data_IF_513238262790
#
_entry.id   IF_513238262790
#
_cell.length_a   1.000
_cell.length_b   1.000
_cell.length_c   1.000
_cell.angle_alpha   90.00
_cell.angle_beta   90.00
_cell.angle_gamma   90.00
#
_symmetry.space_group_name_H-M   'P 1'
#
loop_
_entity.id
_entity.type
_entity.pdbx_description
1 polymer ?
#
# COMPACT_ATOMS: atom_id res chain seq x y z
N UNK A 1 -7.77 -5.79 11.83
CA UNK A 1 -7.52 -6.74 11.23
C UNK A 1 -7.13 -5.36 10.39
N UNK A 2 -5.90 -5.74 9.71
CA UNK A 2 -5.99 -3.99 8.14
C UNK A 2 -6.90 -4.98 6.63
N UNK A 3 -8.27 -3.76 6.80
CA UNK A 3 -8.73 -3.83 5.77
C UNK A 3 -8.36 -4.19 4.72
N UNK A 4 -8.71 -5.12 3.82
CA UNK A 4 -8.14 -5.00 2.03
C UNK A 4 -9.54 -4.67 1.97
N UNK A 5 -10.32 -3.88 2.39
CA UNK A 5 -11.31 -3.64 1.75
C UNK A 5 -10.89 -2.12 0.63
N UNK A 6 -11.35 -2.40 -0.79
CA UNK A 6 -11.28 -1.26 -1.56
C UNK A 6 -12.28 -0.14 -1.05
N UNK A 7 -11.26 0.58 -0.33
CA UNK A 7 -11.75 1.76 0.70
C UNK A 7 -12.88 2.25 -0.30
N UNK A 8 -14.07 2.67 0.08
CA UNK A 8 -15.04 2.92 -1.00
C UNK A 8 -15.63 4.18 -0.98
N UNK A 9 -14.43 5.36 0.82
CA UNK A 9 -13.93 6.53 0.66
C UNK A 9 -12.70 7.14 -0.14
N UNK A 10 -12.14 6.14 -0.70
CA UNK A 10 -11.09 6.42 -1.78
C UNK A 10 -11.75 5.97 -3.22
N UNK A 11 -12.89 5.39 -3.24
CA UNK A 11 -13.22 4.70 -4.77
C UNK A 11 -14.19 6.37 -4.97
N UNK A 12 -14.74 7.03 -4.39
CA UNK A 12 -15.24 8.45 -4.85
C UNK A 12 -13.67 9.26 -4.81
N UNK A 13 -13.19 9.64 -4.32
CA UNK A 13 -11.85 9.89 -4.51
C UNK A 13 -10.80 9.45 -5.54
N UNK A 14 -11.13 7.95 -5.91
CA UNK A 14 -10.40 7.54 -7.43
C UNK A 14 -11.41 8.09 -8.51
N UNK A 15 -12.83 8.05 -8.44
CA UNK A 15 -13.66 8.66 -9.73
C UNK A 15 -13.34 10.01 -9.59
N UNK A 16 -13.16 10.87 -8.43
CA UNK A 16 -12.85 12.33 -8.65
C UNK A 16 -11.90 12.46 -9.19
N UNK A 17 -10.63 11.85 -8.90
CA UNK A 17 -9.12 11.83 -9.34
C UNK A 17 -8.61 11.37 -10.69
N UNK A 18 -10.06 10.58 -11.14
CA UNK A 18 -9.25 9.46 -12.48
C UNK A 18 -10.66 9.65 -13.57
N UNK A 19 -10.58 9.88 -14.30
CA UNK A 19 -11.53 10.11 -15.57
C UNK A 19 -11.84 8.95 -16.00
N UNK A 20 -13.17 8.54 -17.14
CA UNK A 20 -13.24 7.67 -17.66
C UNK A 20 -12.35 6.76 -18.29
N UNK A 21 -11.22 7.38 -18.93
CA UNK A 21 -10.14 6.45 -19.19
C UNK A 21 -9.00 6.76 -18.43
N UNK A 22 -9.52 6.79 -17.16
CA UNK A 22 -8.24 6.33 -16.17
C UNK A 22 -7.04 7.19 -15.79
N UNK A 23 -7.06 8.29 -16.81
CA UNK A 23 -5.98 9.57 -16.75
C UNK A 23 -6.34 9.95 -15.43
N UNK A 24 -5.48 11.21 -14.97
CA UNK A 24 -5.26 11.88 -13.63
C UNK A 24 -5.81 12.98 -14.08
N UNK A 25 -6.77 13.40 -14.47
CA UNK A 25 -7.14 15.10 -14.10
C UNK A 25 -7.38 15.46 -12.69
N UNK A 26 -6.72 16.03 -12.45
CA UNK A 26 -6.83 17.16 -10.77
C UNK A 26 -7.97 17.42 -10.84
N UNK A 27 -8.78 17.04 -10.55
CA UNK A 27 -10.74 17.53 -10.55
C UNK A 27 -10.01 19.18 -9.95
N UNK A 28 -10.92 19.83 -10.15
CA UNK A 28 -11.21 21.32 -9.34
C UNK A 28 -11.39 21.37 -7.89
N UNK A 29 -12.47 20.05 -7.50
CA UNK A 29 -12.71 20.05 -5.66
C UNK A 29 -11.28 19.46 -5.09
N UNK A 30 -10.56 18.47 -5.62
CA UNK A 30 -9.38 18.21 -4.75
C UNK A 30 -8.16 19.56 -4.74
N UNK A 31 -8.26 20.21 -6.51
CA UNK A 31 -7.24 20.95 -6.00
C UNK A 31 -7.67 22.57 -5.66
N UNK A 32 -8.76 22.70 -5.39
CA UNK A 32 -9.12 23.61 -4.18
C UNK A 32 -9.19 23.36 -3.22
N UNK A 33 -9.24 22.28 -2.74
CA UNK A 33 -8.69 21.45 -1.40
C UNK A 33 -7.59 21.65 -0.95
N UNK A 34 -6.02 22.04 -1.64
CA UNK A 34 -5.37 21.88 -1.78
C UNK A 34 -4.64 22.71 0.04
N UNK A 35 -3.87 22.12 0.28
CA UNK A 35 -3.45 23.15 1.72
C UNK A 35 -1.99 22.59 1.69
N UNK A 36 -1.42 23.54 3.31
CA UNK A 36 -0.09 23.11 3.54
C UNK A 36 0.76 21.83 3.10
N UNK A 37 -0.31 21.32 3.77
CA UNK A 37 0.08 19.51 4.26
C UNK A 37 0.29 18.97 2.68
N UNK A 38 -0.71 18.95 2.08
CA UNK A 38 -0.96 18.36 0.36
C UNK A 38 0.06 19.05 -0.59
N UNK A 39 0.66 20.07 -0.40
CA UNK A 39 1.67 20.90 -0.71
C UNK A 39 3.00 20.15 0.18
N UNK A 40 3.22 20.20 1.16
CA UNK A 40 4.29 19.31 1.80
C UNK A 40 4.63 17.56 1.61
N UNK A 41 3.37 16.68 1.04
CA UNK A 41 3.51 15.49 0.28
C UNK A 41 4.14 15.45 -1.05
N UNK A 42 3.52 16.25 -1.74
CA UNK A 42 3.97 17.10 -2.94
C UNK A 42 5.13 17.01 -3.28
N UNK A 43 5.47 17.97 -2.41
CA UNK A 43 7.12 18.30 -2.59
C UNK A 43 8.13 17.31 -1.81
N UNK A 44 7.92 16.44 -1.16
CA UNK A 44 8.83 15.47 -0.37
C UNK A 44 8.80 14.67 -1.62
N UNK A 45 7.68 14.25 -2.63
CA UNK A 45 7.94 13.60 -3.39
C UNK A 45 8.59 14.35 -4.93
N UNK A 46 7.71 15.20 -5.37
CA UNK A 46 8.52 15.98 -6.66
C UNK A 46 9.05 17.32 -6.59
N UNK A 47 9.12 17.51 -5.67
CA UNK A 47 9.88 18.83 -5.42
C UNK A 47 11.36 18.93 -4.99
N UNK A 48 11.95 19.57 -5.17
CA UNK A 48 13.21 19.70 -5.15
C UNK A 48 14.17 21.20 -4.99
N UNK A 49 14.91 21.13 -3.88
CA UNK A 49 16.15 22.25 -4.16
C UNK A 49 17.13 22.51 -4.24
N UNK A 50 17.35 23.66 -5.11
CA UNK A 50 18.60 23.59 -5.95
C UNK A 50 19.33 25.16 -5.79
N UNK A 51 20.42 25.41 -5.84
CA UNK A 51 21.10 26.65 -5.98
C UNK A 51 22.39 26.68 -4.69
N UNK A 52 23.37 27.40 -5.30
CA UNK A 52 24.47 27.77 -3.96
C UNK A 52 24.11 28.36 -3.18
N UNK A 53 22.77 27.91 -1.62
CA UNK A 53 22.74 28.58 -0.55
C UNK A 53 23.88 28.73 0.58
N UNK A 54 24.88 27.89 -0.06
CA UNK A 54 25.96 28.01 0.61
C UNK A 54 26.58 29.21 0.72
N UNK A 55 26.97 29.82 -0.52
CA UNK A 55 27.45 30.96 -0.94
C UNK A 55 26.48 32.14 -0.57
N UNK A 56 25.40 32.45 -1.72
CA UNK A 56 24.35 33.21 -1.05
C UNK A 56 23.15 33.03 -0.67
N UNK A 57 23.39 32.34 0.49
CA UNK A 57 21.94 32.38 1.54
C UNK A 57 20.89 32.16 0.82
N UNK A 58 20.66 31.79 -0.46
CA UNK A 58 19.22 31.93 -1.01
C UNK A 58 19.21 30.55 -2.21
N UNK A 59 18.53 29.84 -1.85
CA UNK A 59 18.45 28.70 -3.23
C UNK A 59 17.15 29.33 -3.76
N UNK A 60 16.78 27.98 -4.78
CA UNK A 60 14.85 27.90 -5.92
C UNK A 60 14.68 26.57 -5.48
N UNK A 61 13.28 26.47 -5.16
CA UNK A 61 12.78 25.51 -5.24
C UNK A 61 12.24 25.23 -6.71
N UNK A 62 11.72 23.80 -6.96
CA UNK A 62 11.04 23.49 -8.02
C UNK A 62 9.98 22.55 -7.53
N UNK A 63 8.71 22.41 -8.25
CA UNK A 63 7.78 21.36 -7.59
C UNK A 63 7.24 20.85 -9.18
N UNK A 64 7.71 19.59 -9.35
CA UNK A 64 7.53 19.41 -11.28
C UNK A 64 6.24 18.88 -10.86
N UNK A 65 5.66 18.92 -12.01
CA UNK A 65 4.10 18.18 -12.17
C UNK A 65 4.22 17.92 -13.93
N UNK A 66 3.80 16.61 -14.52
CA UNK A 66 3.88 16.43 -15.82
C UNK A 66 2.24 15.80 -16.50
N UNK A 67 1.49 16.37 -15.47
CA UNK A 67 0.39 15.40 -15.80
C UNK A 67 -1.01 16.83 -15.58
N UNK A 68 -0.76 17.99 -14.69
CA UNK A 68 -1.74 18.76 -14.82
C UNK A 68 -1.47 19.82 -16.18
N UNK A 69 -2.17 19.90 -16.59
CA UNK A 69 -2.85 20.69 -17.83
C UNK A 69 -4.06 22.32 -18.00
N UNK A 70 -4.00 23.27 -18.57
CA UNK A 70 -4.89 23.97 -18.74
C UNK A 70 -5.32 24.76 -17.23
N UNK A 71 -6.29 24.68 -17.30
CA UNK A 71 -7.12 25.17 -16.12
C UNK A 71 -6.82 24.64 -14.91
N UNK A 72 -6.35 23.25 -14.24
CA UNK A 72 -6.09 23.04 -13.46
C UNK A 72 -4.55 23.33 -12.99
N UNK A 73 -3.63 23.64 -13.77
CA UNK A 73 -2.37 24.57 -13.89
C UNK A 73 -2.94 26.12 -12.74
N UNK A 74 -3.53 26.46 -13.23
CA UNK A 74 -4.11 27.69 -12.69
C UNK A 74 -4.67 27.64 -11.19
N UNK A 75 -5.65 26.51 -11.08
CA UNK A 75 -6.28 26.28 -9.81
C UNK A 75 -4.74 26.30 -8.96
N UNK A 76 -3.94 25.66 -8.89
CA UNK A 76 -2.21 25.04 -8.18
C UNK A 76 -2.07 26.59 -7.86
N UNK A 77 -1.94 27.28 -9.14
CA UNK A 77 -1.45 28.76 -8.87
C UNK A 77 -1.89 29.82 -8.03
N UNK A 78 -3.25 29.88 -8.19
CA UNK A 78 -4.33 30.47 -7.30
C UNK A 78 -4.18 29.75 -5.83
N UNK A 79 -3.69 28.75 -5.58
CA UNK A 79 -3.78 28.17 -4.28
C UNK A 79 -2.37 29.07 -4.01
N UNK A 80 -0.86 28.45 -4.70
CA UNK A 80 -0.03 29.19 -3.91
C UNK A 80 -0.13 30.77 -3.81
N UNK A 81 -1.00 31.31 -4.24
CA UNK A 81 -1.28 33.02 -3.92
C UNK A 81 -2.23 32.92 -2.78
N UNK A 82 -3.05 32.11 -3.06
CA UNK A 82 -4.08 32.06 -1.65
C UNK A 82 -3.31 31.63 0.00
N UNK A 83 -1.94 30.98 -0.27
CA UNK A 83 -1.51 30.17 1.00
C UNK A 83 -0.16 31.28 1.11
N UNK A 84 0.11 32.18 0.67
CA UNK A 84 0.90 33.18 1.06
C UNK A 84 2.46 32.60 0.36
N UNK A 85 2.44 32.01 -0.72
CA UNK A 85 3.76 31.69 -1.50
C UNK A 85 3.73 33.06 -2.91
N UNK A 86 2.85 33.70 -3.09
CA UNK A 86 2.95 34.10 -4.21
C UNK A 86 2.40 33.02 -5.80
N UNK A 87 3.00 33.79 -7.05
CA UNK A 87 2.66 32.94 -8.17
C UNK A 87 3.86 32.53 -8.54
N UNK A 88 4.35 31.09 -8.99
CA UNK A 88 5.88 30.86 -9.08
C UNK A 88 5.47 30.36 -10.73
N UNK A 89 6.43 31.03 -11.49
CA UNK A 89 6.50 31.07 -12.94
C UNK A 89 6.37 28.88 -13.35
N UNK A 90 5.71 28.75 -14.46
CA UNK A 90 5.35 27.86 -14.72
C UNK A 90 5.77 27.64 -16.56
N UNK A 91 6.31 26.16 -16.11
CA UNK A 91 6.81 26.19 -18.01
C UNK A 91 6.33 24.98 -18.59
N UNK A 92 5.50 24.63 -18.30
CA UNK A 92 4.44 23.24 -18.69
C UNK A 92 5.34 22.18 -17.76
N UNK A 93 6.14 22.23 -17.35
CA UNK A 93 6.75 21.06 -16.65
C UNK A 93 6.73 20.77 -15.03
N UNK A 94 6.91 21.88 -14.55
CA UNK A 94 6.21 22.10 -12.84
C UNK A 94 6.18 23.94 -12.98
N UNK A 95 6.38 23.84 -11.41
CA UNK A 95 6.22 25.03 -10.83
C UNK A 95 7.65 26.01 -10.21
N UNK A 96 7.72 27.06 -10.66
CA UNK A 96 9.45 27.36 -10.12
C UNK A 96 9.46 28.69 -9.16
N UNK A 97 9.54 28.38 -7.92
CA UNK A 97 9.54 29.32 -7.26
C UNK A 97 11.12 30.09 -7.21
N UNK A 98 11.08 31.39 -7.25
CA UNK A 98 11.82 32.50 -6.96
C UNK A 98 12.50 32.14 -5.57
N UNK A 99 13.87 33.43 -5.17
CA UNK A 99 14.22 32.96 -4.00
C UNK A 99 13.54 33.25 -2.22
N UNK A 100 12.57 34.53 -2.83
CA UNK A 100 11.71 34.72 -1.50
C UNK A 100 10.35 33.47 -1.79
N UNK A 101 9.95 33.48 -2.65
CA UNK A 101 8.92 32.30 -2.42
C UNK A 101 9.01 31.27 -1.97
N UNK A 102 10.41 30.83 -2.30
CA UNK A 102 11.10 29.57 -1.98
C UNK A 102 11.28 29.70 -0.03
N UNK A 103 11.47 30.54 0.06
CA UNK A 103 11.55 30.70 1.55
C UNK A 103 10.23 31.04 2.29
N UNK A 104 9.25 31.49 1.72
CA UNK A 104 7.58 31.03 2.08
C UNK A 104 7.20 29.79 2.08
N UNK A 105 7.43 29.26 0.93
CA UNK A 105 6.98 27.69 0.69
C UNK A 105 7.77 26.90 1.71
N UNK A 106 9.22 26.84 1.94
CA UNK A 106 9.38 26.55 3.16
C UNK A 106 9.30 26.66 3.92
N UNK A 107 9.11 27.61 4.78
CA UNK A 107 8.35 27.74 5.88
C UNK A 107 7.31 27.08 6.24
N UNK A 108 6.13 26.92 5.22
CA UNK A 108 4.68 26.78 5.13
C UNK A 108 4.95 25.34 5.28
N UNK A 109 5.87 24.71 4.71
CA UNK A 109 5.24 22.85 4.59
C UNK A 109 6.81 22.83 5.65
N UNK A 110 7.44 23.53 6.33
CA UNK A 110 8.33 22.73 7.10
C UNK A 110 7.69 21.57 8.28
N UNK A 111 6.62 22.89 8.92
CA UNK A 111 5.96 21.49 10.04
C UNK A 111 5.34 20.03 9.51
N UNK A 112 5.33 20.17 8.28
CA UNK A 112 4.55 19.06 7.27
C UNK A 112 5.30 17.84 6.25
N UNK A 113 6.78 18.44 6.99
CA UNK A 113 7.53 17.65 5.52
C UNK A 113 8.49 16.35 6.69
N UNK A 114 8.00 15.23 6.80
CA UNK A 114 8.96 14.38 7.28
C UNK A 114 10.83 14.31 7.47
N UNK A 115 11.26 14.08 8.48
CA UNK A 115 12.68 14.04 8.89
C UNK A 115 13.21 13.65 7.61
N UNK A 116 12.73 12.11 7.05
CA UNK A 116 13.35 11.41 6.06
C UNK A 116 13.27 12.19 4.88
N UNK A 117 12.65 13.29 4.48
CA UNK A 117 13.14 14.04 3.30
C UNK A 117 12.99 15.59 3.32
N UNK A 118 13.79 15.81 4.73
CA UNK A 118 13.66 17.63 5.14
C UNK A 118 15.78 18.10 4.07
N UNK A 119 15.57 17.05 4.14
CA UNK A 119 17.20 17.54 2.98
C UNK A 119 16.97 18.06 2.13
N UNK A 120 15.81 18.22 1.77
CA UNK A 120 14.98 18.51 0.27
C UNK A 120 14.59 20.34 0.70
N UNK A 121 14.78 20.42 2.00
CA UNK A 121 14.31 21.91 2.89
C UNK A 121 15.96 22.76 2.55
N UNK A 122 15.47 23.71 3.00
CA UNK A 122 16.41 24.95 2.91
C UNK A 122 17.13 24.46 4.77
N UNK A 123 18.53 24.79 4.49
CA UNK A 123 18.98 24.08 6.26
C UNK A 123 18.43 25.00 7.27
N UNK A 124 18.10 25.95 7.33
CA UNK A 124 17.65 26.82 8.05
C UNK A 124 16.08 25.96 8.42
N UNK A 125 15.56 25.60 7.97
CA UNK A 125 13.99 24.98 7.97
C UNK A 125 13.73 23.66 8.26
N UNK A 126 15.44 22.84 8.20
CA UNK A 126 15.00 21.39 8.56
C UNK A 126 15.22 21.04 10.48
N UNK A 127 14.13 19.62 10.41
CA UNK A 127 13.88 19.36 11.48
C UNK A 127 13.18 19.70 12.08
N UNK A 128 12.10 21.12 11.48
CA UNK A 128 10.42 21.40 11.98
C UNK A 128 9.35 20.57 12.25
N UNK A 129 9.45 19.18 11.68
CA UNK A 129 8.22 18.47 11.71
C UNK A 129 7.57 18.24 12.92
N UNK A 130 6.21 18.69 12.84
CA UNK A 130 5.81 18.50 14.27
C UNK A 130 4.12 17.93 13.98
N UNK A 131 4.24 17.64 12.87
CA UNK A 131 2.39 17.17 12.68
C UNK A 131 2.48 15.80 12.73
N UNK A 132 1.36 15.42 13.26
CA UNK A 132 0.45 14.29 13.92
C UNK A 132 -0.78 14.38 13.48
N UNK A 133 -1.18 12.70 13.45
CA UNK A 133 -2.16 12.72 12.74
C UNK A 133 -3.08 13.06 13.65
N UNK A 134 -4.42 14.12 13.53
CA UNK A 134 -5.21 14.09 14.58
C UNK A 134 -5.80 13.24 14.97
N UNK A 135 -5.52 11.81 16.03
CA UNK A 135 -6.35 10.56 16.14
C UNK A 135 -7.90 11.13 15.97
N UNK A 136 -8.36 10.58 15.11
CA UNK A 136 -9.79 10.76 14.67
C UNK A 136 -10.74 10.66 15.88
N UNK A 137 -11.44 11.63 16.33
CA UNK A 137 -12.40 11.54 17.62
C UNK A 137 -13.55 11.02 16.24
N UNK A 138 -13.93 9.62 16.97
CA UNK A 138 -15.31 9.00 16.77
C UNK A 138 -15.67 9.03 15.40
N UNK A 139 -15.03 8.27 14.15
CA UNK A 139 -15.35 7.64 13.50
C UNK A 139 -15.43 6.24 13.41
N UNK A 140 -17.10 5.47 13.52
CA UNK A 140 -17.38 4.68 14.31
C UNK A 140 -17.32 3.79 12.71
N UNK A 141 -16.20 2.96 12.47
CA UNK A 141 -16.20 1.91 11.65
C UNK A 141 -17.32 0.65 11.53
N UNK A 142 -18.13 0.48 12.53
CA UNK A 142 -19.04 -0.15 12.80
C UNK A 142 -20.17 0.15 12.10
N UNK A 143 -20.47 1.39 11.43
CA UNK A 143 -21.73 2.10 10.64
C UNK A 143 -22.04 0.99 8.75
N UNK A 144 -20.87 1.02 8.57
CA UNK A 144 -20.66 0.34 7.33
C UNK A 144 -21.27 -1.20 7.26
N UNK A 145 -22.27 -1.54 7.49
CA UNK A 145 -22.91 -2.65 7.32
C UNK A 145 -23.56 -3.52 5.88
N UNK A 146 -22.82 -2.83 5.22
CA UNK A 146 -23.81 -3.56 3.63
C UNK A 146 -22.60 -3.38 2.69
N UNK A 147 -22.10 -4.55 2.04
CA UNK A 147 -21.52 -4.36 1.04
C UNK A 147 -22.26 -5.30 0.19
N UNK A 148 -21.87 -4.34 -1.44
CA UNK A 148 -22.60 -4.27 -2.72
C UNK A 148 -21.50 -4.98 -3.80
N UNK A 149 -22.22 -5.72 -4.47
CA UNK A 149 -21.04 -6.64 -6.05
C UNK A 149 -21.12 -5.33 -6.65
N UNK A 150 -20.09 -4.81 -7.26
CA UNK A 150 -19.83 -4.05 -8.71
C UNK A 150 -19.34 -4.55 -9.45
N UNK A 151 -20.08 -4.91 -10.46
CA UNK A 151 -19.22 -6.03 -11.81
C UNK A 151 -17.99 -5.06 -12.26
N UNK A 152 -16.19 -5.52 -12.56
CA UNK A 152 -15.91 -5.04 -13.12
C UNK A 152 -15.28 -5.15 -14.52
N UNK A 153 -15.12 -3.97 -15.26
CA UNK A 153 -14.83 -3.85 -16.80
C UNK A 153 -14.06 -4.34 -17.14
N UNK A 154 -13.32 -5.44 -18.07
CA UNK A 154 -11.76 -5.69 -18.44
C UNK A 154 -11.93 -4.46 -19.44
N UNK A 155 -10.53 -3.94 -19.09
CA UNK A 155 -10.29 -2.94 -19.87
C UNK A 155 -9.20 -2.91 -21.47
N UNK A 156 -8.77 -3.87 -21.34
CA UNK A 156 -7.67 -3.70 -22.44
C UNK A 156 -6.83 -5.60 -22.32
N UNK A 157 -7.17 -5.64 -23.84
CA UNK A 157 -6.31 -7.11 -23.83
C UNK A 157 -5.31 -6.96 -25.00
N UNK A 158 -4.01 -7.78 -24.51
CA UNK A 158 -3.13 -7.44 -25.72
C UNK A 158 -2.00 -8.40 -25.63
N UNK A 159 -1.28 -8.81 -27.09
CA UNK A 159 -0.17 -9.78 -26.92
C UNK A 159 0.92 -8.91 -26.79
N UNK A 160 1.77 -10.17 -26.14
CA UNK A 160 2.70 -9.52 -25.37
C UNK A 160 4.28 -9.73 -26.66
N UNK A 161 4.36 -8.27 -27.11
CA UNK A 161 5.50 -8.19 -28.37
C UNK A 161 6.80 -9.26 -27.71
N UNK A 162 7.56 -9.63 -28.73
CA UNK A 162 8.75 -10.73 -28.77
C UNK A 162 9.97 -9.79 -28.22
N UNK A 163 10.62 -9.63 -27.25
CA UNK A 163 11.47 -9.15 -26.54
C UNK A 163 12.95 -9.79 -27.15
N UNK A 164 13.55 -8.26 -27.69
CA UNK A 164 14.89 -8.77 -27.90
C UNK A 164 15.58 -9.47 -26.63
N UNK A 165 16.25 -10.54 -27.49
CA UNK A 165 17.64 -11.52 -26.48
C UNK A 165 18.08 -10.69 -25.55
N UNK A 166 17.96 -11.09 -24.28
CA UNK A 166 18.77 -10.59 -23.06
C UNK A 166 19.87 -10.75 -23.20
N UNK A 167 21.44 -9.84 -23.07
CA UNK A 167 22.35 -10.19 -22.39
C UNK A 167 22.74 -9.83 -21.11
N UNK A 168 23.01 -11.20 -20.53
CA UNK A 168 23.68 -11.07 -18.69
C UNK A 168 24.58 -10.64 -18.94
N UNK A 169 24.93 -10.10 -17.84
CA UNK A 169 27.02 -9.63 -17.00
C UNK A 169 26.32 -9.82 -15.77
N UNK A 170 27.70 -11.02 -15.11
CA UNK A 170 27.79 -11.34 -13.72
C UNK A 170 29.45 -10.17 -13.55
N UNK A 171 29.08 -9.01 -12.70
CA UNK A 171 30.39 -8.62 -12.15
C UNK A 171 30.55 -8.80 -10.49
N UNK A 172 31.38 -9.52 -10.27
CA UNK A 172 31.86 -9.71 -8.84
C UNK A 172 32.90 -8.20 -8.52
N UNK A 173 32.69 -8.56 -7.14
CA UNK A 173 33.57 -7.30 -6.48
C UNK A 173 33.76 -7.55 -5.41
N UNK A 174 34.99 -8.27 -4.52
CA UNK A 174 35.23 -9.03 -3.12
C UNK A 174 34.48 -9.83 -2.75
N UNK A 175 34.23 -10.75 -3.83
CA UNK A 175 33.39 -11.84 -3.54
C UNK A 175 31.65 -11.67 -3.32
N UNK A 176 31.39 -10.01 -3.81
CA UNK A 176 30.05 -9.94 -4.19
C UNK A 176 29.84 -10.13 -5.39
N UNK A 177 28.51 -11.28 -5.98
CA UNK A 177 28.30 -10.88 -7.08
C UNK A 177 26.96 -9.89 -7.55
N UNK A 178 26.88 -9.17 -8.40
CA UNK A 178 25.95 -7.97 -9.20
C UNK A 178 25.61 -8.56 -10.35
N UNK A 179 24.59 -9.28 -10.93
CA UNK A 179 24.00 -10.23 -12.16
C UNK A 179 23.47 -8.35 -12.54
N UNK A 180 23.51 -8.07 -14.29
CA UNK A 180 23.22 -7.08 -14.25
C UNK A 180 22.49 -7.73 -15.94
N UNK A 181 21.41 -7.18 -16.38
CA UNK A 181 20.57 -7.43 -17.43
C UNK A 181 19.87 -6.02 -18.24
N UNK A 182 20.43 -5.22 -19.15
CA UNK A 182 19.79 -4.35 -19.83
C UNK A 182 20.10 -2.90 -18.84
N UNK A 183 21.09 -2.82 -18.30
CA UNK A 183 21.91 -1.74 -16.96
C UNK A 183 20.68 -1.91 -15.93
N UNK A 184 19.70 -2.97 -15.90
CA UNK A 184 19.55 -2.84 -14.59
C UNK A 184 19.91 -4.49 -13.17
N UNK A 185 20.24 -3.71 -12.42
CA UNK A 185 20.91 -5.01 -11.25
C UNK A 185 19.77 -6.18 -11.40
N UNK A 186 20.07 -6.74 -11.55
CA UNK A 186 19.02 -8.47 -11.34
C UNK A 186 19.25 -8.99 -10.47
N UNK A 187 20.31 -8.62 -9.55
CA UNK A 187 20.34 -8.81 -7.81
C UNK A 187 19.62 -8.34 -6.78
N UNK A 188 18.18 -7.93 -7.74
CA UNK A 188 17.05 -7.54 -6.63
C UNK A 188 15.85 -7.86 -7.48
N UNK A 189 14.82 -8.25 -7.03
CA UNK A 189 13.33 -8.39 -7.74
C UNK A 189 13.53 -6.81 -8.66
N UNK A 190 13.32 -6.91 -10.20
CA UNK A 190 12.51 -6.25 -10.77
C UNK A 190 11.29 -5.24 -10.52
N UNK A 191 10.70 -6.18 -9.60
CA UNK A 191 9.10 -5.47 -9.18
C UNK A 191 8.93 -4.21 -8.46
N UNK A 192 8.94 -3.19 -9.44
CA UNK A 192 9.10 -1.96 -8.39
C UNK A 192 7.44 -1.36 -8.17
N UNK A 193 6.96 -1.15 -6.99
CA UNK A 193 5.85 -0.95 -6.82
C UNK A 193 5.70 0.65 -7.17
N UNK A 194 4.44 1.11 -7.91
CA UNK A 194 4.19 2.16 -8.28
C UNK A 194 3.95 3.15 -7.09
N UNK A 195 4.30 4.65 -7.35
CA UNK A 195 4.33 5.85 -6.09
C UNK A 195 5.45 6.17 -5.61
N UNK A 196 6.81 5.87 -6.77
CA UNK A 196 8.23 6.41 -5.90
C UNK A 196 8.69 5.76 -4.89
N UNK A 197 9.90 6.28 -4.54
CA UNK A 197 10.88 5.74 -3.30
C UNK A 197 9.91 6.29 -1.89
N UNK A 198 9.00 6.82 -2.09
CA UNK A 198 8.63 7.36 -0.46
C UNK A 198 7.88 6.48 0.10
N UNK A 199 6.49 6.06 -0.54
CA UNK A 199 5.55 4.86 0.01
C UNK A 199 6.69 3.56 0.60
N UNK A 200 7.66 3.32 0.07
CA UNK A 200 8.42 2.25 0.55
C UNK A 200 8.89 2.56 2.06
N UNK A 201 9.33 4.11 2.43
CA UNK A 201 10.07 4.30 3.29
C UNK A 201 9.06 4.79 4.52
N UNK A 202 7.04 5.45 3.85
CA UNK A 202 6.05 5.89 4.91
C UNK A 202 5.20 4.68 5.22
N UNK A 203 5.09 3.69 4.69
CA UNK A 203 4.62 2.63 5.09
C UNK A 203 4.93 1.77 6.00
N UNK A 204 4.37 1.43 7.81
CA UNK A 204 4.88 0.74 8.60
C UNK A 204 4.72 -0.50 8.26
N UNK A 205 4.01 -1.05 7.10
CA UNK A 205 3.85 -2.95 7.05
C UNK A 205 3.53 -2.74 5.84
N UNK A 206 4.30 -3.63 4.77
CA UNK A 206 4.50 -4.04 3.54
C UNK A 206 3.88 -5.59 3.42
N UNK A 207 3.59 -5.49 2.26
CA UNK A 207 2.74 -6.98 2.15
C UNK A 207 2.56 -7.41 0.83
N UNK A 208 3.93 -8.34 0.46
CA UNK A 208 3.60 -9.23 -0.88
C UNK A 208 2.69 -10.26 -1.01
N UNK A 209 2.04 -9.60 -1.95
CA UNK A 209 0.46 -10.98 -2.24
C UNK A 209 0.89 -11.59 -2.76
N UNK A 210 0.51 -12.89 -3.26
CA UNK A 210 0.99 -13.72 -4.57
C UNK A 210 -0.20 -14.87 -4.41
N UNK A 211 -0.91 -15.16 -5.78
CA UNK A 211 -1.66 -16.37 -6.05
C UNK A 211 -0.41 -17.63 -6.10
N UNK A 212 -1.03 -18.41 -5.23
CA UNK A 212 -0.18 -19.71 -5.45
C UNK A 212 -1.09 -21.37 -6.66
N UNK A 213 -1.76 -21.08 -5.80
CA UNK A 213 -2.78 -22.45 -6.52
C UNK A 213 -4.15 -21.60 -6.34
N UNK A 214 -4.91 -22.31 -7.81
CA UNK A 214 -6.38 -22.49 -8.04
C UNK A 214 -7.01 -23.62 -7.05
N UNK A 215 -8.06 -23.04 -6.59
CA UNK A 215 -9.23 -24.26 -5.67
C UNK A 215 -9.92 -24.52 -6.81
N UNK A 216 -10.74 -26.21 -7.48
CA UNK A 216 -10.71 -26.19 -8.09
C UNK A 216 -12.38 -27.33 -7.30
N UNK A 217 -13.78 -27.39 -7.61
CA UNK A 217 -14.38 -28.16 -6.93
C UNK A 217 -15.10 -28.90 -8.14
N UNK A 218 -14.60 -30.29 -7.92
CA UNK A 218 -15.16 -30.92 -9.91
C UNK A 218 -14.43 -30.19 -10.82
N UNK A 219 -15.26 -29.54 -12.12
CA UNK A 219 -14.59 -28.76 -12.84
C UNK A 219 -14.81 -27.09 -12.93
N UNK A 220 -15.31 -26.79 -11.73
CA UNK A 220 -15.32 -25.14 -11.42
C UNK A 220 -14.31 -24.49 -10.43
N UNK A 221 -13.89 -23.41 -11.19
CA UNK A 221 -12.86 -22.77 -10.42
C UNK A 221 -13.51 -21.54 -9.20
N UNK A 222 -13.53 -22.72 -7.91
CA UNK A 222 -14.27 -22.10 -6.83
C UNK A 222 -13.04 -21.01 -5.38
N UNK A 223 -12.08 -20.84 -6.23
CA UNK A 223 -10.75 -20.10 -5.20
C UNK A 223 -9.68 -19.98 -5.43
N UNK A 224 -8.71 -19.25 -4.58
CA UNK A 224 -7.55 -19.07 -4.77
C UNK A 224 -6.82 -19.36 -4.00
N UNK A 225 -5.00 -19.93 -4.07
CA UNK A 225 -4.77 -20.36 -2.57
C UNK A 225 -3.58 -19.18 -2.84
N UNK A 226 -3.62 -18.42 -1.86
CA UNK A 226 -3.06 -16.90 -2.03
C UNK A 226 -1.95 -16.99 -0.79
N UNK A 227 -0.55 -16.67 -1.21
CA UNK A 227 0.77 -15.89 -0.25
C UNK A 227 0.86 -15.26 0.29
N UNK A 228 1.14 -14.70 1.18
CA UNK A 228 1.16 -13.45 1.79
C UNK A 228 2.77 -13.24 2.72
N UNK A 229 3.56 -12.87 1.77
CA UNK A 229 4.96 -12.29 2.68
C UNK A 229 4.80 -11.09 3.24
N UNK A 230 5.45 -10.79 4.58
CA UNK A 230 5.41 -9.25 5.31
C UNK A 230 7.22 -8.98 4.57
N UNK A 231 6.97 -8.19 3.68
CA UNK A 231 8.43 -7.85 2.98
C UNK A 231 9.01 -6.61 4.24
N UNK A 232 7.59 -5.71 4.81
CA UNK A 232 8.17 -4.57 6.07
C UNK A 232 7.42 -4.86 7.00
N UNK A 233 7.80 -4.97 8.29
CA UNK A 233 7.57 -4.74 9.69
C UNK A 233 8.18 -3.71 10.36
N UNK A 234 7.30 -2.56 11.00
CA UNK A 234 7.90 -1.59 11.63
C UNK A 234 7.68 -2.01 13.34
N UNK A 235 6.32 -2.69 13.62
CA UNK A 235 5.86 -3.16 14.77
C UNK A 235 6.27 -4.40 15.27
N UNK A 236 6.89 -5.72 14.50
CA UNK A 236 7.15 -6.76 14.52
C UNK A 236 7.65 -7.77 14.07
N UNK A 237 8.65 -8.59 13.89
CA UNK A 237 9.66 -9.15 13.13
C UNK A 237 9.26 -9.43 11.70
N UNK A 238 9.67 -8.49 10.58
CA UNK A 238 9.53 -9.30 8.97
C UNK A 238 9.77 -10.36 8.70
N UNK A 239 9.40 -10.26 7.21
CA UNK A 239 9.62 -11.36 6.16
C UNK A 239 8.57 -13.02 6.93
N UNK A 240 7.75 -12.93 7.57
CA UNK A 240 6.84 -14.38 8.25
C UNK A 240 6.25 -14.20 6.74
N UNK A 241 5.54 -15.56 6.68
CA UNK A 241 4.31 -15.88 5.44
C UNK A 241 3.45 -16.24 5.96
N UNK A 242 2.12 -16.11 5.40
CA UNK A 242 0.93 -16.60 5.53
C UNK A 242 0.34 -17.32 4.48
N UNK A 243 -0.37 -18.41 4.66
CA UNK A 243 -1.24 -18.81 3.85
C UNK A 243 -2.69 -18.97 4.28
N UNK A 244 -3.46 -18.59 2.99
CA UNK A 244 -5.23 -18.62 3.08
C UNK A 244 -5.81 -19.00 1.98
N UNK A 245 -6.82 -19.71 1.42
CA UNK A 245 -8.00 -20.02 0.50
C UNK A 245 -8.82 -18.89 0.45
N UNK A 246 -9.00 -17.98 -0.55
CA UNK A 246 -9.27 -16.83 -1.13
C UNK A 246 -11.02 -17.60 -1.63
N UNK A 247 -12.41 -17.53 -1.45
CA UNK A 247 -13.13 -18.41 -2.01
C UNK A 247 -13.89 -17.31 -2.86
N UNK A 248 -14.01 -17.29 -3.97
CA UNK A 248 -14.94 -16.33 -5.01
C UNK A 248 -16.51 -16.10 -4.52
N UNK A 249 -16.41 -14.78 -4.17
CA UNK A 249 -18.01 -14.51 -3.22
C UNK A 249 -17.90 -14.80 -2.20
N UNK A 250 -17.19 -15.45 -1.16
CA UNK A 250 -17.02 -15.14 0.23
C UNK A 250 -15.64 -14.90 0.46
N UNK A 251 -14.73 -14.90 0.62
CA UNK A 251 -13.61 -13.77 0.53
C UNK A 251 -12.76 -14.96 1.32
N UNK A 252 -11.83 -14.22 2.46
CA UNK A 252 -11.19 -15.48 3.22
C UNK A 252 -11.79 -16.38 3.84
N UNK A 253 -11.12 -17.40 3.58
CA UNK A 253 -11.73 -18.54 4.10
C UNK A 253 -11.22 -18.70 5.67
N UNK A 254 -11.93 -18.13 6.81
CA UNK A 254 -11.56 -18.29 8.14
C UNK A 254 -11.31 -19.94 8.85
N UNK A 255 -12.62 -20.58 8.33
CA UNK A 255 -12.36 -22.39 8.94
C UNK A 255 -11.22 -22.84 8.01
N UNK A 256 -10.89 -22.46 6.74
CA UNK A 256 -9.76 -23.24 6.40
C UNK A 256 -8.46 -22.59 6.68
N UNK A 257 -8.52 -21.49 7.29
CA UNK A 257 -7.31 -21.43 8.23
C UNK A 257 -6.92 -21.79 9.21
N UNK A 258 -8.50 -21.83 10.18
CA UNK A 258 -8.35 -21.94 11.51
C UNK A 258 -8.00 -23.49 11.31
N UNK A 259 -8.07 -24.23 10.49
CA UNK A 259 -8.26 -25.81 10.08
C UNK A 259 -6.61 -26.22 10.11
N UNK A 260 -6.16 -25.22 9.29
CA UNK A 260 -4.62 -25.37 8.94
C UNK A 260 -3.62 -24.96 9.85
N UNK A 261 -4.05 -23.79 10.98
CA UNK A 261 -3.37 -23.51 11.82
C UNK A 261 -3.52 -24.96 13.05
N UNK A 262 -4.85 -25.08 13.15
CA UNK A 262 -5.05 -26.31 14.10
C UNK A 262 -4.45 -27.57 13.75
N UNK A 263 -4.28 -28.00 13.14
CA UNK A 263 -3.27 -28.81 12.24
C UNK A 263 -1.72 -28.55 12.52
N UNK A 264 -0.71 -27.22 12.35
CA UNK A 264 0.10 -27.05 12.68
C UNK A 264 0.45 -26.65 14.42
N UNK A 265 -0.44 -26.67 15.19
CA UNK A 265 -0.26 -25.99 16.26
C UNK A 265 -1.00 -27.35 17.27
N UNK A 266 -0.83 -28.54 16.47
CA UNK A 266 -1.21 -29.76 17.09
C UNK A 266 -2.49 -30.22 17.84
N UNK A 267 -3.42 -28.72 17.68
CA UNK A 267 -5.28 -29.17 18.39
C UNK A 267 -5.50 -29.96 17.03
N UNK A 268 -5.58 -30.22 16.14
CA UNK A 268 -6.38 -31.04 15.21
C UNK A 268 -5.32 -32.29 14.78
N UNK A 269 -5.60 -33.85 15.26
CA UNK A 269 -4.68 -34.29 14.50
C UNK A 269 -5.40 -34.98 13.15
N UNK A 270 -4.01 -34.90 12.29
CA UNK A 270 -4.50 -35.23 10.67
C UNK A 270 -3.93 -36.83 10.95
N UNK A 271 -4.88 -37.50 10.56
CA UNK A 271 -4.47 -39.36 10.42
C UNK A 271 -4.86 -39.91 9.19
N UNK A 272 -3.93 -39.51 7.92
CA UNK A 272 -3.74 -39.84 6.75
C UNK A 272 -4.62 -38.81 6.50
N UNK A 273 -6.23 -39.36 5.45
CA UNK A 273 -6.90 -38.37 5.05
C UNK A 273 -8.31 -37.65 5.90
N UNK A 274 -7.90 -38.18 7.57
CA UNK A 274 -9.62 -38.16 8.22
C UNK A 274 -8.48 -36.75 9.57
N UNK A 275 -9.47 -36.06 9.51
CA UNK A 275 -8.98 -34.83 10.40
C UNK A 275 -9.51 -34.98 11.95
N UNK A 276 -9.09 -35.46 12.85
CA UNK A 276 -10.06 -35.70 14.43
C UNK A 276 -9.65 -34.07 15.34
N UNK A 277 -10.70 -34.07 16.24
CA UNK A 277 -10.71 -32.98 16.64
C UNK A 277 -11.32 -33.49 18.63
N UNK A 278 -10.41 -33.22 19.05
CA UNK A 278 -10.76 -33.88 20.54
C UNK A 278 -11.37 -35.64 20.78
N UNK A 279 -10.85 -36.29 19.96
CA UNK A 279 -11.39 -37.69 20.08
C UNK A 279 -12.65 -37.75 18.82
N UNK A 280 -13.12 -36.30 18.33
CA UNK A 280 -13.84 -36.64 17.19
C UNK A 280 -13.64 -36.46 16.16
N UNK A 281 -14.08 -37.23 14.76
CA UNK A 281 -13.44 -37.19 13.63
C UNK A 281 -14.56 -35.94 12.85
N UNK A 282 -14.05 -35.18 12.78
CA UNK A 282 -14.29 -33.80 11.93
C UNK A 282 -14.55 -33.89 10.45
N UNK A 283 -14.13 -34.87 9.87
CA UNK A 283 -14.25 -35.13 8.69
C UNK A 283 -13.09 -36.03 7.75
N UNK A 284 -13.83 -36.45 6.64
CA UNK A 284 -12.59 -37.11 5.52
C UNK A 284 -12.27 -36.08 4.91
N UNK A 285 -11.01 -35.37 4.72
CA UNK A 285 -10.51 -34.35 3.96
C UNK A 285 -10.48 -33.11 4.34
N UNK A 286 -9.78 -32.29 3.50
CA UNK A 286 -9.69 -30.99 4.17
C UNK A 286 -11.36 -30.18 4.33
N UNK A 287 -11.91 -30.39 2.88
CA UNK A 287 -13.27 -29.66 2.45
C UNK A 287 -14.02 -29.91 3.05
N UNK A 288 -14.38 -31.14 3.66
CA UNK A 288 -15.36 -31.71 4.64
C UNK A 288 -15.14 -31.45 6.10
N UNK A 289 -14.13 -31.39 6.94
CA UNK A 289 -13.64 -30.78 7.60
C UNK A 289 -13.76 -29.61 8.21
N UNK A 290 -13.08 -28.79 6.94
CA UNK A 290 -13.91 -27.23 6.69
C UNK A 290 -15.21 -27.09 6.77
N UNK A 291 -16.53 -27.35 6.33
CA UNK A 291 -17.59 -27.77 6.60
C UNK A 291 -17.92 -27.92 7.53
N UNK A 292 -17.85 -28.73 8.25
CA UNK A 292 -17.90 -28.94 9.53
C UNK A 292 -17.83 -27.95 10.51
N UNK A 293 -16.86 -27.40 10.53
CA UNK A 293 -16.08 -26.42 11.38
C UNK A 293 -16.93 -25.01 11.10
N UNK A 294 -17.50 -24.83 9.67
CA UNK A 294 -18.34 -24.04 9.16
C UNK A 294 -20.07 -24.03 10.24
N UNK A 295 -20.04 -25.42 10.64
CA UNK A 295 -21.53 -25.30 10.75
C UNK A 295 -21.33 -25.56 12.08
N UNK A 296 -20.30 -25.66 12.77
CA UNK A 296 -19.78 -25.61 14.98
C UNK A 296 -19.24 -24.12 14.74
N UNK A 297 -19.88 -23.10 14.81
CA UNK A 297 -19.45 -22.31 14.85
C UNK A 297 -18.92 -21.65 16.41
N UNK A 298 -19.12 -22.51 17.19
CA UNK A 298 -18.78 -22.20 18.98
C UNK A 298 -17.67 -23.42 19.02
N UNK A 299 -17.36 -24.58 17.94
CA UNK A 299 -16.27 -25.49 18.23
C UNK A 299 -14.72 -24.27 17.49
N UNK A 300 -14.99 -23.60 16.01
CA UNK A 300 -14.45 -23.07 16.01
C UNK A 300 -13.49 -21.84 16.49
N UNK A 301 -14.56 -21.30 17.30
CA UNK A 301 -14.31 -19.63 18.21
C UNK A 301 -13.43 -20.33 19.29
N UNK A 302 -13.65 -21.98 19.85
CA UNK A 302 -12.73 -22.59 20.84
C UNK A 302 -11.49 -22.76 20.61
N UNK A 303 -11.33 -23.09 19.21
CA UNK A 303 -9.91 -23.83 18.53
C UNK A 303 -9.18 -22.42 17.98
N UNK A 304 -9.44 -21.34 17.47
CA UNK A 304 -8.87 -20.49 17.28
C UNK A 304 -8.58 -19.03 18.71
N UNK A 305 -9.47 -19.92 19.68
CA UNK A 305 -8.84 -18.50 20.73
C UNK A 305 -7.65 -19.43 21.63
N UNK A 306 -7.66 -20.96 21.13
CA UNK A 306 -6.49 -21.86 21.52
C UNK A 306 -5.49 -21.74 20.87
N UNK A 307 -5.19 -21.64 19.29
CA UNK A 307 -4.46 -21.27 18.09
C UNK A 307 -3.96 -20.07 18.70
N UNK A 308 -4.48 -19.08 19.18
CA UNK A 308 -3.58 -17.84 19.21
C UNK A 308 -3.12 -17.70 20.61
N UNK A 309 -3.65 -18.10 21.89
CA UNK A 309 -3.23 -18.65 22.93
C UNK A 309 -2.01 -19.60 22.82
N UNK A 310 -2.05 -20.52 21.83
CA UNK A 310 -0.65 -21.36 21.21
C UNK A 310 0.31 -20.60 20.78
N UNK A 311 0.07 -19.53 19.95
CA UNK A 311 0.98 -18.65 19.45
C UNK A 311 1.31 -17.53 20.21
N UNK A 312 0.85 -17.23 21.62
CA UNK A 312 1.47 -16.15 21.98
C UNK A 312 0.77 -14.44 21.46
N UNK A 313 -0.45 -14.74 21.29
CA UNK A 313 -0.86 -13.70 20.02
C UNK A 313 -1.92 -12.90 21.01
N UNK A 314 -1.86 -11.65 21.51
CA UNK A 314 -2.91 -11.08 21.58
C UNK A 314 -4.19 -11.73 21.70
N UNK A 315 -5.49 -12.07 22.44
CA UNK A 315 -6.92 -11.74 22.68
C UNK A 315 -7.11 -10.69 21.58
N UNK A 316 -8.58 -11.09 20.57
CA UNK A 316 -8.84 -10.12 19.42
C UNK A 316 -9.21 -9.21 20.89
N UNK A 317 -9.02 -8.21 20.48
CA UNK A 317 -9.45 -6.92 21.40
C UNK A 317 -11.10 -7.11 20.74
N UNK A 318 -11.98 -7.14 21.56
CA UNK A 318 -13.59 -7.39 21.22
C UNK A 318 -13.48 -6.02 20.51
N UNK A 319 -14.13 -5.96 19.41
CA UNK A 319 -14.26 -5.02 18.12
C UNK A 319 -15.52 -4.32 18.80
N UNK A 320 -15.13 -3.22 19.44
CA UNK A 320 -16.11 -2.37 20.16
C UNK A 320 -17.05 -1.73 19.09
#
# INVERSE_FOLDING_TARGET
GFDTLTMPVLADLCAEVYDSERRRPAPASVLDRLDARGIAVWYGDDGTFAGSYARWGKGKAALYNKSLTGEARARVMATFERLGIGRPRDDGRGFWFNSDQTAALHALIAPFVHPAVDYKLHPSRRGRFAWHPVEAAETDLAERRVLRAVPARIVKRYVKPQTRGMNRFDLEVEGNHTYLADGVVVHNSPETTSGGRALKFYASIRMDVRRTETIKQGTESVGVRTKVKVVKNKLAPPFREAEFDVIYGEGISKAATVLDAGVEQGLIEKSGTWYTYKNERIGQGRENAKKWLQENQTTLIDLETKIREALNLRAPASLK
#
